data_IF_301842379232
#
_entry.id   IF_301842379232
#
_cell.length_a   1.000
_cell.length_b   1.000
_cell.length_c   1.000
_cell.angle_alpha   90.00
_cell.angle_beta   90.00
_cell.angle_gamma   90.00
#
_symmetry.space_group_name_H-M   'P 1'
#
loop_
_entity.id
_entity.type
_entity.pdbx_description
1 polymer ?
#
# COMPACT_ATOMS: atom_id res chain seq x y z
N UNK A 1 36.09 39.83 -16.81
CA UNK A 1 34.88 39.18 -17.09
C UNK A 1 35.15 37.65 -16.07
N UNK A 2 34.87 38.02 -15.01
CA UNK A 2 34.34 36.63 -14.42
C UNK A 2 33.51 35.90 -14.44
N UNK A 3 33.36 34.50 -15.20
CA UNK A 3 32.16 33.63 -15.82
C UNK A 3 33.17 32.16 -15.27
N UNK A 4 33.10 32.25 -13.84
CA UNK A 4 33.20 30.79 -12.78
C UNK A 4 32.95 30.32 -11.50
N UNK A 5 32.03 31.35 -10.72
CA UNK A 5 31.50 31.11 -9.80
C UNK A 5 29.68 29.93 -10.02
N UNK A 6 28.99 30.04 -11.07
CA UNK A 6 27.78 29.39 -11.28
C UNK A 6 28.08 27.59 -11.13
N UNK A 7 29.20 27.33 -11.80
CA UNK A 7 29.74 25.91 -12.43
C UNK A 7 30.28 25.42 -11.21
N UNK A 8 31.02 25.88 -10.31
CA UNK A 8 31.71 25.16 -9.73
C UNK A 8 30.49 24.93 -8.50
N UNK A 9 29.31 25.89 -8.16
CA UNK A 9 28.47 25.76 -7.06
C UNK A 9 27.55 24.31 -6.82
N UNK A 10 27.24 24.47 -8.68
CA UNK A 10 26.50 23.46 -9.14
C UNK A 10 26.83 21.97 -8.99
N UNK A 11 28.35 22.33 -9.57
CA UNK A 11 29.20 20.57 -9.27
C UNK A 11 29.11 20.24 -8.00
N UNK A 12 29.44 20.87 -6.87
CA UNK A 12 29.45 21.03 -5.35
C UNK A 12 28.04 20.39 -4.73
N UNK A 13 26.82 21.11 -5.38
CA UNK A 13 25.61 20.79 -4.91
C UNK A 13 25.19 19.29 -5.59
N UNK A 14 25.99 18.81 -7.46
CA UNK A 14 25.21 17.62 -7.97
C UNK A 14 26.27 16.38 -7.22
N UNK A 15 27.93 16.97 -6.59
CA UNK A 15 28.63 16.19 -5.56
C UNK A 15 27.65 15.71 -4.29
N UNK A 16 26.84 17.05 -3.59
CA UNK A 16 26.03 16.29 -2.15
C UNK A 16 25.18 15.67 -2.50
N UNK A 17 24.21 16.26 -3.41
CA UNK A 17 23.50 15.30 -3.93
C UNK A 17 23.67 13.64 -4.02
N UNK A 18 24.99 13.74 -4.97
CA UNK A 18 24.86 11.97 -4.97
C UNK A 18 26.23 11.68 -3.80
N UNK A 19 26.50 12.39 -3.24
CA UNK A 19 26.79 11.86 -1.68
C UNK A 19 25.52 11.14 -1.02
N UNK A 20 24.45 12.69 -0.98
CA UNK A 20 23.31 12.03 0.10
C UNK A 20 22.47 10.96 -0.53
N UNK A 21 22.43 10.48 -1.86
CA UNK A 21 21.71 9.50 -2.53
C UNK A 21 22.34 7.91 -2.34
N UNK A 22 23.76 8.31 -2.12
CA UNK A 22 24.74 7.08 -1.75
C UNK A 22 24.19 6.30 -0.14
N UNK A 23 24.54 7.73 0.50
CA UNK A 23 24.04 7.44 1.76
C UNK A 23 22.65 6.97 1.90
N UNK A 24 21.85 7.47 1.70
CA UNK A 24 20.61 6.62 1.71
C UNK A 24 20.46 5.42 1.25
N UNK A 25 21.09 4.95 -0.03
CA UNK A 25 21.15 3.84 -0.53
C UNK A 25 21.57 3.17 0.51
N UNK A 26 23.16 3.62 1.22
CA UNK A 26 23.95 2.59 2.27
C UNK A 26 22.83 2.20 3.21
N UNK A 27 22.35 2.90 3.89
CA UNK A 27 21.16 3.02 5.33
C UNK A 27 20.14 2.41 4.44
N UNK A 28 19.31 2.07 3.94
CA UNK A 28 18.68 1.26 3.06
C UNK A 28 19.25 0.20 3.05
N UNK A 29 20.56 -0.23 2.60
CA UNK A 29 21.13 -1.72 2.08
C UNK A 29 21.27 -2.27 4.05
N UNK A 30 22.13 -1.17 4.87
CA UNK A 30 22.38 -1.65 5.75
C UNK A 30 21.28 -2.19 6.96
N UNK A 31 20.05 -1.45 7.12
CA UNK A 31 18.96 -1.64 7.78
C UNK A 31 17.84 -2.26 7.51
N UNK A 32 17.63 -2.02 6.10
CA UNK A 32 16.35 -3.17 5.33
C UNK A 32 16.82 -3.96 4.60
N UNK A 33 17.88 -3.89 3.84
CA UNK A 33 18.27 -4.84 2.64
C UNK A 33 18.97 -5.74 3.24
N UNK A 34 20.00 -5.77 4.11
CA UNK A 34 20.86 -6.88 4.51
C UNK A 34 19.91 -7.57 5.68
N UNK A 35 19.16 -7.05 6.63
CA UNK A 35 18.93 -7.92 7.50
C UNK A 35 17.81 -8.85 7.21
N UNK A 36 16.61 -8.08 5.75
CA UNK A 36 16.26 -8.90 4.94
C UNK A 36 16.88 -10.38 4.91
N UNK A 37 17.73 -9.89 3.83
CA UNK A 37 18.94 -10.96 3.01
C UNK A 37 19.25 -12.00 3.97
N UNK A 38 20.09 -11.38 5.38
CA UNK A 38 20.36 -12.21 6.60
C UNK A 38 19.87 -13.11 7.05
N UNK A 39 18.06 -12.51 7.56
CA UNK A 39 17.17 -13.55 8.33
C UNK A 39 16.31 -14.65 6.77
N UNK A 40 16.52 -14.15 5.57
CA UNK A 40 16.33 -15.36 4.47
C UNK A 40 17.13 -16.28 4.35
N UNK A 41 18.50 -16.04 4.61
CA UNK A 41 19.80 -16.61 4.33
C UNK A 41 19.71 -17.91 5.96
N UNK A 42 19.39 -17.34 6.98
CA UNK A 42 19.13 -17.89 8.44
C UNK A 42 18.05 -19.20 8.42
N UNK A 43 16.72 -18.28 7.75
CA UNK A 43 15.51 -19.54 7.34
C UNK A 43 15.69 -20.28 6.44
N UNK A 44 16.75 -20.19 5.38
CA UNK A 44 16.53 -21.16 4.19
C UNK A 44 17.59 -22.49 5.41
N UNK A 45 18.50 -21.82 6.14
CA UNK A 45 19.45 -22.81 6.87
C UNK A 45 18.47 -23.97 8.10
N UNK A 46 17.35 -22.91 8.21
CA UNK A 46 16.57 -23.63 9.67
C UNK A 46 15.78 -24.84 9.25
N UNK A 47 15.14 -24.55 8.12
CA UNK A 47 14.24 -25.32 7.46
C UNK A 47 14.51 -26.30 6.81
N UNK A 48 15.93 -27.04 6.95
CA UNK A 48 16.47 -27.81 6.54
C UNK A 48 16.22 -29.00 7.74
N UNK A 49 16.84 -28.33 8.79
CA UNK A 49 16.59 -29.16 10.36
C UNK A 49 15.11 -29.28 10.96
N UNK A 50 14.23 -28.46 10.51
CA UNK A 50 13.14 -28.31 11.04
C UNK A 50 11.60 -29.12 10.63
N UNK A 51 11.75 -29.86 9.43
CA UNK A 51 11.04 -30.64 8.90
C UNK A 51 10.26 -31.96 9.57
N UNK A 52 11.93 -32.25 10.55
CA UNK A 52 11.34 -33.41 11.12
C UNK A 52 10.27 -33.46 12.46
N UNK A 53 10.29 -31.96 13.12
CA UNK A 53 9.91 -31.92 14.57
C UNK A 53 8.32 -31.28 14.55
N UNK A 54 8.22 -31.03 13.28
CA UNK A 54 6.98 -30.36 13.30
C UNK A 54 5.34 -30.94 13.15
N UNK A 55 5.33 -32.51 12.85
CA UNK A 55 4.36 -33.23 12.37
C UNK A 55 3.56 -33.73 13.46
N UNK A 56 4.48 -33.63 14.87
CA UNK A 56 3.99 -34.53 16.21
C UNK A 56 3.24 -33.04 16.93
N UNK A 57 3.15 -31.38 16.70
CA UNK A 57 2.78 -30.63 18.00
C UNK A 57 1.41 -30.14 17.17
N UNK A 58 0.56 -30.47 16.00
CA UNK A 58 -0.21 -29.91 15.91
C UNK A 58 -1.85 -30.80 16.27
N UNK A 59 -1.79 -31.26 17.69
CA UNK A 59 -3.17 -31.81 18.12
C UNK A 59 -3.55 -31.65 19.18
N UNK A 60 -3.79 -29.90 19.44
CA UNK A 60 -3.40 -29.87 20.80
C UNK A 60 -4.61 -28.22 20.36
N UNK A 61 -5.53 -28.43 21.26
CA UNK A 61 -6.41 -27.27 20.83
C UNK A 61 -6.39 -25.84 21.20
N UNK A 62 -6.38 -24.60 20.79
CA UNK A 62 -6.89 -23.07 21.45
C UNK A 62 -7.79 -23.20 21.13
N UNK A 63 -9.41 -23.55 21.63
CA UNK A 63 -10.46 -22.45 20.96
C UNK A 63 -10.19 -20.88 21.67
N UNK A 64 -10.02 -20.08 20.99
CA UNK A 64 -10.36 -18.87 20.73
C UNK A 64 -11.69 -18.31 21.02
N UNK A 65 -12.21 -17.63 22.16
CA UNK A 65 -13.45 -17.47 22.16
C UNK A 65 -14.36 -16.85 21.10
N UNK A 66 -15.71 -17.24 20.50
CA UNK A 66 -16.37 -17.31 19.30
C UNK A 66 -16.70 -15.78 19.38
N UNK A 67 -16.48 -14.85 18.08
CA UNK A 67 -17.23 -13.65 18.33
C UNK A 67 -18.38 -13.64 18.37
N UNK A 68 -19.16 -12.88 18.32
CA UNK A 68 -20.84 -13.46 18.67
C UNK A 68 -20.89 -13.29 16.86
N UNK A 69 -21.83 -13.64 16.31
CA UNK A 69 -22.71 -14.09 15.17
C UNK A 69 -22.95 -12.52 14.80
N UNK A 70 -21.76 -11.74 13.55
CA UNK A 70 -22.51 -10.79 13.14
C UNK A 70 -23.13 -11.07 12.12
N UNK A 71 -24.49 -10.57 12.17
CA UNK A 71 -25.74 -10.11 11.26
C UNK A 71 -25.24 -10.51 9.96
N UNK A 72 -25.69 -11.21 9.27
CA UNK A 72 -25.39 -11.67 7.58
C UNK A 72 -26.18 -11.10 6.67
N UNK A 73 -26.29 -9.36 6.68
CA UNK A 73 -27.39 -8.53 6.24
C UNK A 73 -26.53 -8.70 4.74
N UNK A 74 -27.53 -8.45 3.72
CA UNK A 74 -27.16 -8.10 2.39
C UNK A 74 -25.54 -7.15 1.83
N UNK A 75 -26.29 -6.04 2.67
CA UNK A 75 -25.23 -4.93 2.24
C UNK A 75 -25.96 -4.14 0.83
N UNK A 76 -25.51 -2.91 0.60
CA UNK A 76 -25.88 -2.54 -0.73
C UNK A 76 -24.69 -1.80 -1.34
N UNK A 77 -24.54 -2.15 -2.75
CA UNK A 77 -23.82 -1.14 -3.71
C UNK A 77 -24.84 0.16 -4.04
N UNK A 78 -24.30 1.22 -4.26
CA UNK A 78 -24.48 2.21 -4.47
C UNK A 78 -23.26 3.13 -5.69
N UNK A 79 -23.92 3.94 -6.58
CA UNK A 79 -22.94 3.90 -7.95
C UNK A 79 -23.04 5.91 -7.94
N UNK A 80 -22.21 6.87 -7.89
CA UNK A 80 -22.22 7.87 -8.53
C UNK A 80 -21.19 8.26 -8.50
N UNK A 81 -21.14 10.17 -8.92
CA UNK A 81 -20.04 10.51 -10.14
C UNK A 81 -19.65 11.55 -9.03
N UNK A 82 -18.59 12.31 -9.15
CA UNK A 82 -17.73 13.25 -8.35
C UNK A 82 -17.03 14.05 -9.16
N UNK A 83 -16.75 15.49 -9.23
CA UNK A 83 -16.14 16.70 -10.02
C UNK A 83 -17.46 17.22 -10.75
N UNK A 84 -17.36 18.50 -10.77
CA UNK A 84 -17.58 19.21 -11.77
C UNK A 84 -16.36 20.17 -12.55
N UNK A 85 -17.10 20.85 -13.07
CA UNK A 85 -16.20 21.86 -14.14
C UNK A 85 -15.34 21.18 -14.98
N UNK A 86 -13.90 21.65 -15.36
CA UNK A 86 -13.60 21.29 -16.85
C UNK A 86 -12.74 19.89 -16.34
N UNK A 87 -12.98 19.22 -14.92
CA UNK A 87 -11.94 18.30 -14.69
C UNK A 87 -13.52 17.07 -14.65
N UNK A 88 -13.29 16.10 -15.78
CA UNK A 88 -14.55 15.18 -16.12
C UNK A 88 -14.91 14.48 -14.58
N UNK A 89 -16.21 14.52 -14.46
CA UNK A 89 -16.67 13.83 -13.47
C UNK A 89 -16.25 12.76 -13.03
N UNK A 90 -15.79 11.91 -12.19
CA UNK A 90 -14.73 11.24 -11.46
C UNK A 90 -16.30 9.69 -10.84
N UNK A 91 -16.29 8.62 -12.13
CA UNK A 91 -17.51 7.68 -11.46
C UNK A 91 -16.97 7.12 -9.83
N UNK A 92 -17.74 6.69 -9.42
CA UNK A 92 -17.49 5.86 -8.09
C UNK A 92 -18.92 4.94 -7.43
N UNK A 93 -17.97 3.83 -7.32
CA UNK A 93 -18.96 2.96 -6.28
C UNK A 93 -18.42 2.33 -4.75
N UNK A 94 -19.70 2.43 -4.21
CA UNK A 94 -19.95 2.40 -2.65
C UNK A 94 -20.55 1.13 -2.32
N UNK A 95 -19.82 0.13 -1.31
CA UNK A 95 -20.50 -0.44 -0.95
C UNK A 95 -20.80 -0.31 0.77
N UNK A 96 -22.11 -0.67 1.42
CA UNK A 96 -22.19 -0.09 2.67
C UNK A 96 -22.68 -1.62 3.04
N UNK A 97 -22.14 -1.83 4.03
CA UNK A 97 -22.35 -3.27 5.07
C UNK A 97 -24.10 -2.83 5.75
N UNK A 98 -24.92 -4.05 5.68
CA UNK A 98 -26.04 -3.73 6.14
C UNK A 98 -26.50 -3.14 7.74
N UNK A 99 -24.80 -3.37 8.67
CA UNK A 99 -25.15 -3.27 9.88
C UNK A 99 -24.52 -1.87 10.39
N UNK A 100 -24.15 -1.27 9.41
CA UNK A 100 -24.00 0.93 9.01
C UNK A 100 -25.21 1.24 8.72
N UNK A 101 -25.11 2.21 10.02
CA UNK A 101 -26.44 3.05 9.91
C UNK A 101 -25.65 4.61 10.76
N UNK A 102 -26.54 5.52 11.12
CA UNK A 102 -26.06 6.85 11.61
C UNK A 102 -25.40 6.65 12.83
N UNK A 103 -26.11 5.51 13.28
CA UNK A 103 -25.86 5.27 15.05
C UNK A 103 -24.50 4.58 15.29
N UNK A 104 -24.68 3.61 14.24
CA UNK A 104 -23.35 2.56 14.21
C UNK A 104 -22.54 2.94 12.43
N UNK A 105 -21.74 3.72 13.08
CA UNK A 105 -20.75 4.33 11.52
C UNK A 105 -19.58 2.89 11.51
N UNK A 106 -19.34 2.86 10.09
CA UNK A 106 -18.38 1.53 10.03
C UNK A 106 -17.38 2.91 9.65
N UNK A 107 -15.83 1.48 9.55
CA UNK A 107 -14.47 1.89 9.55
C UNK A 107 -14.61 2.14 7.48
N UNK A 108 -14.12 2.90 7.25
CA UNK A 108 -14.19 3.04 4.98
C UNK A 108 -12.51 2.30 4.72
N UNK A 109 -12.64 1.44 3.73
CA UNK A 109 -11.57 1.01 2.83
C UNK A 109 -11.89 1.87 1.50
N UNK A 110 -10.66 2.86 1.09
CA UNK A 110 -10.51 3.55 0.01
C UNK A 110 -9.73 2.24 -0.87
N UNK A 111 -10.11 1.58 -2.10
CA UNK A 111 -9.78 0.28 -2.73
C UNK A 111 -9.75 1.26 -4.57
N UNK A 112 -8.19 1.69 -4.52
CA UNK A 112 -7.88 1.88 -5.90
C UNK A 112 -7.65 1.20 -6.82
N UNK A 113 -7.67 0.77 -8.22
CA UNK A 113 -7.87 -0.25 -9.28
C UNK A 113 -6.72 -0.47 -10.07
N UNK A 114 -5.70 -1.38 -10.12
CA UNK A 114 -4.71 -0.58 -11.65
C UNK A 114 -5.10 -0.13 -12.71
N UNK A 115 -3.83 -0.26 -13.81
CA UNK A 115 -4.59 0.22 -14.49
C UNK A 115 -5.28 -0.72 -16.06
N UNK A 116 -5.87 -0.32 -16.48
CA UNK A 116 -6.90 -1.03 -17.40
C UNK A 116 -8.25 -1.37 -16.80
N UNK A 117 -8.50 -1.12 -15.59
CA UNK A 117 -9.61 -1.49 -14.76
C UNK A 117 -10.79 -0.85 -14.72
N UNK A 118 -11.78 -0.59 -13.79
CA UNK A 118 -12.87 -0.51 -13.77
C UNK A 118 -13.20 -0.82 -12.40
N UNK A 119 -14.39 0.31 -11.43
CA UNK A 119 -14.50 -0.21 -10.39
C UNK A 119 -15.63 -1.16 -10.09
N UNK A 120 -16.02 -2.04 -11.26
CA UNK A 120 -16.74 -3.07 -11.27
C UNK A 120 -15.94 -4.43 -11.53
N UNK A 121 -15.00 -4.18 -12.22
CA UNK A 121 -14.00 -5.35 -12.40
C UNK A 121 -13.07 -5.28 -11.28
N UNK A 122 -13.04 -4.52 -10.74
CA UNK A 122 -11.54 -4.47 -9.14
C UNK A 122 -12.57 -4.76 -8.00
N UNK A 123 -13.91 -4.61 -8.04
CA UNK A 123 -15.00 -5.28 -7.05
C UNK A 123 -14.86 -6.91 -7.07
N UNK A 124 -15.05 -7.22 -8.30
CA UNK A 124 -15.17 -8.42 -8.24
C UNK A 124 -13.92 -9.06 -8.15
N UNK A 125 -12.81 -8.50 -8.63
CA UNK A 125 -11.16 -9.28 -8.75
C UNK A 125 -11.13 -9.50 -6.74
N UNK A 126 -11.24 -8.27 -6.13
CA UNK A 126 -10.97 -8.66 -5.30
C UNK A 126 -12.14 -9.29 -4.19
N UNK A 127 -13.59 -9.57 -4.46
CA UNK A 127 -14.22 -9.55 -3.90
C UNK A 127 -14.47 -8.94 -2.64
N UNK A 128 -14.55 -7.78 -3.06
CA UNK A 128 -14.84 -6.83 -1.91
C UNK A 128 -16.08 -6.47 -0.92
N UNK A 129 -17.20 -6.69 -1.92
CA UNK A 129 -18.83 -6.34 -0.91
C UNK A 129 -18.76 -7.77 0.06
N UNK A 130 -18.09 -9.48 -0.51
CA UNK A 130 -18.41 -10.67 0.23
C UNK A 130 -17.13 -9.81 1.54
N UNK A 131 -16.12 -9.75 1.66
CA UNK A 131 -15.12 -9.20 2.73
C UNK A 131 -16.03 -7.86 3.36
N UNK A 132 -15.87 -6.90 2.21
CA UNK A 132 -16.45 -5.99 3.41
C UNK A 132 -17.90 -6.30 4.14
N UNK A 133 -18.39 -6.90 3.91
CA UNK A 133 -20.01 -7.67 4.76
C UNK A 133 -19.19 -8.16 5.56
N UNK A 134 -18.27 -9.01 5.38
CA UNK A 134 -18.14 -10.12 6.71
C UNK A 134 -17.25 -9.16 7.38
N UNK A 135 -16.26 -8.56 7.08
CA UNK A 135 -15.80 -7.27 7.89
C UNK A 135 -16.66 -6.24 8.69
N UNK A 136 -17.69 -5.75 8.17
CA UNK A 136 -18.38 -4.77 8.37
C UNK A 136 -17.84 -3.56 8.35
N UNK A 137 -17.47 -3.58 6.90
CA UNK A 137 -16.30 -1.86 6.49
C UNK A 137 -17.45 -1.66 4.88
N UNK A 138 -17.30 -0.17 5.68
CA UNK A 138 -17.78 0.37 3.91
C UNK A 138 -16.57 0.37 3.18
N UNK A 139 -16.92 -0.24 1.99
CA UNK A 139 -15.76 0.28 0.54
C UNK A 139 -16.31 1.01 -0.21
N UNK A 140 -15.05 1.99 -0.89
CA UNK A 140 -15.64 3.19 -1.43
C UNK A 140 -14.33 2.77 -2.81
N UNK A 141 -14.98 2.64 -3.97
CA UNK A 141 -14.20 2.18 -5.30
C UNK A 141 -14.09 3.37 -6.31
N UNK A 142 -13.17 4.62 -6.11
CA UNK A 142 -13.11 5.45 -6.72
C UNK A 142 -12.89 4.65 -8.83
N UNK A 143 -12.84 5.49 -9.75
CA UNK A 143 -12.82 5.27 -11.04
C UNK A 143 -11.64 6.17 -11.44
N UNK A 144 -10.52 5.83 -12.23
CA UNK A 144 -10.07 6.89 -12.63
C UNK A 144 -10.52 6.93 -14.60
N UNK A 145 -10.64 8.22 -14.66
CA UNK A 145 -11.26 8.62 -15.95
C UNK A 145 -10.02 8.16 -17.09
N UNK A 146 -10.70 7.67 -18.36
CA UNK A 146 -9.73 7.61 -19.60
C UNK A 146 -9.41 8.98 -19.92
N UNK A 147 -10.43 9.82 -20.10
CA UNK A 147 -9.85 11.34 -20.61
C UNK A 147 -8.63 11.75 -19.48
N UNK A 148 -8.61 11.42 -18.34
CA UNK A 148 -7.21 11.68 -17.92
C UNK A 148 -6.10 10.84 -18.12
N UNK A 149 -6.31 9.62 -18.21
CA UNK A 149 -5.54 8.80 -18.63
C UNK A 149 -5.86 8.25 -19.61
N UNK A 150 -5.70 7.27 -20.94
CA UNK A 150 -6.43 6.54 -21.68
C UNK A 150 -6.39 5.27 -21.18
N UNK A 151 -5.42 4.77 -20.04
CA UNK A 151 -4.81 3.59 -19.51
C UNK A 151 -6.28 3.08 -18.51
N UNK A 152 -6.49 4.56 -18.64
CA UNK A 152 -6.87 4.73 -16.88
C UNK A 152 -5.79 3.99 -15.81
N UNK A 153 -4.41 4.64 -16.02
CA UNK A 153 -3.54 4.54 -14.60
C UNK A 153 -3.82 5.99 -13.67
N UNK A 154 -3.87 5.68 -12.26
CA UNK A 154 -3.86 7.02 -11.65
C UNK A 154 -2.42 7.70 -12.24
N UNK A 155 -2.13 8.63 -12.10
CA UNK A 155 -1.01 9.64 -12.46
C UNK A 155 0.04 9.56 -11.06
N UNK A 156 0.57 8.85 -10.80
CA UNK A 156 1.23 8.91 -9.21
C UNK A 156 2.54 9.59 -9.85
N UNK A 157 3.26 8.99 -11.04
CA UNK A 157 4.06 9.48 -11.23
C UNK A 157 4.58 11.07 -11.85
N UNK A 158 3.29 11.88 -11.48
CA UNK A 158 3.23 13.52 -11.68
C UNK A 158 3.02 13.84 -10.29
N UNK A 159 3.99 14.07 -9.35
CA UNK A 159 3.29 14.69 -8.18
C UNK A 159 3.24 16.35 -7.87
N UNK A 160 3.95 16.70 -8.63
CA UNK A 160 3.84 18.33 -9.14
C UNK A 160 2.48 18.68 -9.75
N UNK A 161 1.93 17.94 -10.25
CA UNK A 161 0.97 18.09 -11.74
C UNK A 161 -0.18 17.34 -11.19
N UNK A 162 -0.13 16.31 -12.90
CA UNK A 162 -2.32 15.79 -12.55
C UNK A 162 -1.75 14.74 -11.56
N UNK A 163 -0.93 14.23 -11.15
CA UNK A 163 -0.82 13.29 -9.56
C UNK A 163 -1.16 14.07 -8.56
N UNK A 164 -0.97 15.25 -8.43
CA UNK A 164 -1.53 16.32 -7.43
C UNK A 164 -2.72 16.50 -7.12
N UNK A 165 -3.41 16.67 -8.43
CA UNK A 165 -4.94 17.37 -8.92
C UNK A 165 -5.46 15.64 -8.08
N UNK A 166 -5.22 14.60 -9.04
CA UNK A 166 -6.31 13.87 -9.04
C UNK A 166 -6.21 12.87 -7.02
N UNK A 167 -4.90 13.63 -6.63
CA UNK A 167 -4.88 12.91 -5.13
C UNK A 167 -5.72 14.06 -4.35
N UNK A 168 -5.88 15.85 -4.86
CA UNK A 168 -6.76 16.06 -4.37
C UNK A 168 -8.33 15.80 -4.70
N UNK A 169 -8.99 15.35 -6.13
CA UNK A 169 -9.95 15.00 -6.40
C UNK A 169 -10.46 13.93 -5.53
N UNK A 170 -9.28 12.51 -5.12
CA UNK A 170 -9.42 11.14 -4.21
C UNK A 170 -9.95 12.22 -2.93
N UNK A 171 -9.49 12.76 -2.69
CA UNK A 171 -9.31 13.44 -0.94
C UNK A 171 -10.85 14.05 -1.14
N UNK A 172 -11.47 15.16 -1.70
CA UNK A 172 -12.43 15.49 -1.80
C UNK A 172 -13.80 14.83 -1.98
N UNK A 173 -13.78 13.42 -2.75
CA UNK A 173 -14.16 12.53 -2.72
C UNK A 173 -14.52 11.17 -1.63
N UNK A 174 -13.39 11.27 -1.27
CA UNK A 174 -13.51 10.74 0.00
C UNK A 174 -14.37 11.31 1.68
N UNK A 175 -14.32 12.56 1.10
CA UNK A 175 -14.86 13.66 2.17
C UNK A 175 -16.20 13.63 2.12
N UNK A 176 -16.47 13.65 0.70
CA UNK A 176 -18.10 13.38 0.53
C UNK A 176 -18.48 12.05 0.57
N UNK A 177 -17.61 10.87 1.05
CA UNK A 177 -18.15 9.39 1.21
C UNK A 177 -18.98 9.95 2.84
N UNK A 178 -17.69 10.46 3.42
CA UNK A 178 -17.57 10.33 4.95
C UNK A 178 -19.29 11.13 5.41
N UNK A 179 -19.29 12.10 4.67
CA UNK A 179 -20.72 13.34 5.32
C UNK A 179 -22.27 12.25 4.39
N UNK A 180 -21.69 11.38 3.17
CA UNK A 180 -23.33 11.06 2.83
C UNK A 180 -23.44 9.70 3.46
N UNK A 181 -22.27 8.88 3.59
CA UNK A 181 -22.64 7.77 4.24
C UNK A 181 -21.92 7.02 5.97
N UNK A 182 -22.30 6.36 6.59
CA UNK A 182 -22.49 6.11 8.09
C UNK A 182 -20.99 5.44 7.99
N UNK A 183 -20.06 6.16 7.69
CA UNK A 183 -18.66 5.95 7.70
C UNK A 183 -17.65 6.86 9.61
N UNK A 184 -16.85 6.25 9.82
CA UNK A 184 -16.50 6.58 10.75
C UNK A 184 -15.27 7.33 10.38
N UNK A 185 -15.12 9.13 9.87
CA UNK A 185 -14.20 9.53 9.18
C UNK A 185 -13.20 9.75 9.56
N UNK A 186 -12.57 9.21 11.07
CA UNK A 186 -11.40 8.89 11.91
C UNK A 186 -10.68 7.57 11.22
N UNK A 187 -11.80 7.00 10.73
CA UNK A 187 -10.86 5.15 10.14
C UNK A 187 -11.04 5.07 9.03
N UNK A 188 -10.03 5.88 7.99
CA UNK A 188 -10.27 5.37 6.88
C UNK A 188 -8.98 5.12 6.74
N UNK A 189 -8.67 3.94 5.69
CA UNK A 189 -7.37 3.30 4.98
C UNK A 189 -7.70 3.43 3.70
N UNK A 190 -6.49 3.61 2.99
CA UNK A 190 -6.57 3.51 1.70
C UNK A 190 -5.83 2.33 0.93
N UNK A 191 -6.10 1.55 0.37
CA UNK A 191 -5.43 -0.02 -0.53
C UNK A 191 -5.41 0.53 -2.34
N UNK A 192 -4.42 -0.05 -2.56
CA UNK A 192 -4.66 0.05 -4.41
C UNK A 192 -3.63 -1.55 -4.79
N UNK A 193 -4.01 -1.43 -6.16
CA UNK A 193 -3.23 -2.40 -6.72
C UNK A 193 -2.69 -1.35 -7.80
N UNK A 194 -0.73 -1.91 -8.14
CA UNK A 194 0.06 -1.47 -9.37
C UNK A 194 -0.38 0.04 -9.14
N UNK A 195 -0.90 0.71 -9.81
CA UNK A 195 -1.09 2.41 -10.35
C UNK A 195 -1.90 2.74 -9.17
N UNK A 196 -2.91 2.27 -8.57
CA UNK A 196 -3.33 2.49 -7.57
C UNK A 196 -3.23 2.01 -6.04
N UNK A 197 -2.19 1.42 -5.81
CA UNK A 197 -0.88 0.49 -4.70
C UNK A 197 -0.16 2.52 -4.84
N UNK A 198 0.76 2.63 -5.85
CA UNK A 198 1.35 3.58 -5.50
C UNK A 198 0.72 5.30 -5.12
N UNK A 199 -0.84 5.17 -6.18
CA UNK A 199 -1.43 6.69 -5.60
C UNK A 199 -1.98 6.69 -4.58
N UNK A 200 -1.98 4.66 -3.84
CA UNK A 200 -2.13 4.94 -2.07
C UNK A 200 -1.58 5.41 -1.48
N UNK A 201 0.10 4.73 -1.51
CA UNK A 201 1.32 5.69 -1.30
C UNK A 201 1.24 7.24 -0.96
N UNK A 202 1.08 7.34 -2.28
CA UNK A 202 1.08 9.12 -2.45
C UNK A 202 -0.29 10.22 -1.72
N UNK A 203 -1.16 9.28 -1.29
CA UNK A 203 -2.16 9.60 -0.61
C UNK A 203 -1.60 9.71 0.67
N UNK A 204 -1.34 8.37 1.48
CA UNK A 204 -0.75 8.68 2.74
C UNK A 204 0.48 9.57 3.13
N UNK A 205 1.06 10.21 1.82
CA UNK A 205 2.20 11.08 2.33
C UNK A 205 1.95 12.19 2.00
N UNK A 206 0.87 12.44 1.66
CA UNK A 206 0.08 13.74 1.76
C UNK A 206 -0.66 14.65 2.34
N UNK A 207 -1.57 13.17 2.75
CA UNK A 207 -2.19 13.44 3.83
C UNK A 207 -2.33 12.65 5.12
N UNK A 208 -0.78 12.37 5.89
CA UNK A 208 -0.90 11.32 6.76
C UNK A 208 -1.47 11.66 7.67
N UNK A 209 -2.09 12.44 8.53
CA UNK A 209 -3.16 12.41 9.36
C UNK A 209 -4.77 12.06 9.29
N UNK A 210 -4.92 12.02 8.01
CA UNK A 210 -6.22 11.80 6.99
C UNK A 210 -6.62 10.03 6.97
N UNK A 211 -5.11 9.43 7.21
CA UNK A 211 -5.91 8.03 6.77
C UNK A 211 -4.86 6.80 7.86
N UNK A 212 -5.99 6.47 8.57
CA UNK A 212 -6.11 5.25 9.94
C UNK A 212 -4.62 4.42 9.40
N UNK A 213 -4.83 4.01 8.20
CA UNK A 213 -3.36 3.39 7.55
C UNK A 213 -3.55 2.77 6.35
N UNK A 214 -2.66 3.12 5.52
CA UNK A 214 -1.93 3.05 4.30
C UNK A 214 -1.89 1.08 3.90
N UNK A 215 -2.22 0.84 2.26
CA UNK A 215 -1.83 -0.49 1.84
C UNK A 215 -1.65 -0.03 0.35
N UNK A 216 -0.62 -0.94 -0.11
CA UNK A 216 -0.51 -1.23 -1.56
C UNK A 216 0.27 -2.54 -1.76
N UNK A 217 -0.40 -3.00 -3.17
CA UNK A 217 -0.25 -4.42 -3.71
C UNK A 217 0.49 -3.70 -4.85
N UNK A 218 1.72 -4.45 -5.23
CA UNK A 218 2.62 -3.88 -6.57
C UNK A 218 2.32 -3.03 -7.12
N UNK A 219 2.37 -2.08 -6.27
CA UNK A 219 2.59 -0.75 -6.51
C UNK A 219 4.12 0.15 -6.55
N UNK A 220 4.84 0.86 -7.59
CA UNK A 220 5.67 1.47 -7.29
C UNK A 220 5.80 2.29 -6.63
N UNK A 221 7.07 2.70 -5.63
CA UNK A 221 7.42 3.36 -5.36
C UNK A 221 6.83 4.85 -5.24
N UNK A 222 6.39 6.02 -4.43
CA UNK A 222 5.74 7.23 -5.30
C UNK A 222 6.99 8.12 -4.94
N UNK A 223 7.27 9.22 -5.78
CA UNK A 223 8.12 10.69 -6.12
C UNK A 223 9.47 9.79 -6.77
N UNK A 224 9.45 8.76 -7.50
CA UNK A 224 10.27 7.93 -8.14
C UNK A 224 10.61 8.25 -9.82
N UNK A 225 9.65 9.29 -9.93
CA UNK A 225 9.54 9.73 -11.35
C UNK A 225 8.56 10.74 -11.72
N UNK A 226 8.94 11.73 -12.82
CA UNK A 226 8.21 12.84 -12.94
C UNK A 226 7.50 12.89 -14.13
N UNK A 227 7.96 11.72 -15.04
CA UNK A 227 7.24 11.64 -16.19
C UNK A 227 7.22 10.03 -16.35
N UNK A 228 6.71 9.61 -17.94
CA UNK A 228 6.41 7.95 -18.00
C UNK A 228 7.60 7.07 -18.32
N UNK A 229 8.41 7.80 -19.11
CA UNK A 229 10.07 7.01 -19.18
C UNK A 229 10.46 7.19 -17.72
N UNK A 230 10.58 8.09 -16.75
CA UNK A 230 11.28 7.70 -15.44
C UNK A 230 9.92 6.74 -14.82
N UNK A 231 8.87 6.70 -14.79
CA UNK A 231 7.75 5.86 -14.12
C UNK A 231 8.34 4.43 -14.75
N UNK A 232 8.45 4.20 -15.69
CA UNK A 232 8.87 2.53 -16.67
C UNK A 232 10.36 2.00 -16.03
N UNK A 233 10.75 3.12 -15.32
CA UNK A 233 12.28 3.23 -15.31
C UNK A 233 12.12 2.53 -13.44
N UNK A 234 11.42 3.33 -12.92
CA UNK A 234 11.03 3.04 -11.65
C UNK A 234 10.10 2.01 -11.13
N UNK A 235 9.12 1.68 -11.93
CA UNK A 235 8.64 0.08 -11.74
C UNK A 235 9.68 -1.26 -12.63
N UNK A 236 10.57 -0.96 -13.32
CA UNK A 236 11.51 -2.05 -13.16
C UNK A 236 12.64 -2.13 -12.02
N UNK A 237 12.40 -1.36 -11.22
CA UNK A 237 13.53 -0.57 -9.70
C UNK A 237 14.66 -0.24 -10.31
N UNK A 238 14.87 0.16 -11.29
CA UNK A 238 15.99 1.06 -11.42
C UNK A 238 16.16 2.41 -11.19
N UNK A 239 15.06 2.97 -10.99
CA UNK A 239 15.00 4.21 -10.07
C UNK A 239 14.10 4.35 -8.81
N UNK A 240 14.72 4.65 -7.60
CA UNK A 240 14.55 5.29 -6.37
C UNK A 240 13.33 6.40 -6.62
N UNK A 241 12.98 6.71 -5.25
CA UNK A 241 13.12 8.61 -4.45
C UNK A 241 13.96 8.84 -4.97
N UNK A 242 13.61 10.82 -5.51
CA UNK A 242 14.93 11.80 -5.67
C UNK A 242 15.11 12.23 -4.13
N UNK A 243 16.45 12.67 -3.88
CA UNK A 243 16.60 13.36 -2.56
C UNK A 243 15.85 13.94 -2.31
N UNK A 244 15.99 14.91 -3.43
CA UNK A 244 15.25 16.44 -3.30
C UNK A 244 13.62 16.49 -2.74
N UNK A 245 12.82 15.04 -3.49
CA UNK A 245 11.46 15.26 -3.14
C UNK A 245 11.54 14.46 -1.92
N UNK A 246 12.12 13.54 -1.33
CA UNK A 246 12.07 13.15 -0.10
C UNK A 246 12.66 14.15 1.44
N UNK A 247 13.06 15.46 0.79
CA UNK A 247 14.04 16.18 1.84
C UNK A 247 12.45 17.13 1.92
N UNK A 248 11.73 17.04 0.70
CA UNK A 248 10.36 18.30 0.84
C UNK A 248 9.26 17.34 1.13
N UNK A 249 9.45 16.22 1.11
CA UNK A 249 8.33 15.06 1.92
C UNK A 249 8.52 15.46 2.91
N UNK A 250 9.66 15.08 4.03
CA UNK A 250 9.92 15.33 5.32
C UNK A 250 9.74 16.64 5.54
N UNK A 251 9.89 18.17 5.41
CA UNK A 251 9.24 19.24 5.40
C UNK A 251 7.93 19.45 5.52
N UNK A 252 7.50 18.96 4.30
CA UNK A 252 5.82 18.16 3.82
C UNK A 252 5.32 18.12 5.27
N UNK A 253 6.22 17.14 5.92
CA UNK A 253 5.67 15.86 7.02
C UNK A 253 5.69 17.31 8.22
N UNK A 254 6.54 18.11 8.35
CA UNK A 254 6.31 18.89 9.40
C UNK A 254 6.24 18.07 10.98
N UNK A 255 7.01 17.26 11.12
CA UNK A 255 7.24 16.37 12.23
C UNK A 255 6.16 15.29 12.03
N UNK A 256 5.04 15.46 11.74
CA UNK A 256 4.39 14.38 11.57
C UNK A 256 4.85 13.31 10.86
N UNK A 257 4.12 12.11 11.93
CA UNK A 257 4.80 10.51 11.60
C UNK A 257 3.75 9.73 10.17
N UNK A 258 4.29 9.07 9.24
CA UNK A 258 3.26 8.76 8.04
C UNK A 258 2.44 7.97 9.09
N UNK A 259 1.69 7.51 8.17
CA UNK A 259 0.46 6.64 8.67
C UNK A 259 1.04 5.34 8.57
N UNK A 260 0.73 4.24 9.37
CA UNK A 260 0.84 2.38 9.32
C UNK A 260 0.76 2.24 7.98
N UNK A 261 1.65 1.14 7.22
CA UNK A 261 1.83 0.72 6.10
C UNK A 261 1.72 -0.82 5.89
N UNK A 262 1.07 -0.97 5.09
CA UNK A 262 0.69 -2.40 4.23
C UNK A 262 1.40 -2.32 3.36
N UNK A 263 2.49 -3.52 2.93
CA UNK A 263 3.16 -3.53 1.39
C UNK A 263 3.17 -5.09 1.28
N UNK A 264 2.60 -5.15 0.09
CA UNK A 264 1.94 -6.86 -0.37
C UNK A 264 2.50 -6.71 -1.97
N UNK A 265 3.60 -7.55 -1.99
CA UNK A 265 4.20 -8.23 -3.01
C UNK A 265 4.58 -9.00 -3.85
N UNK A 266 4.44 -9.61 -4.68
CA UNK A 266 4.85 -10.80 -5.69
C UNK A 266 6.32 -10.78 -5.81
N UNK A 267 7.54 -11.61 -6.00
CA UNK A 267 8.05 -12.00 -6.11
C UNK A 267 8.84 -12.26 -7.68
N UNK A 268 7.40 -12.72 -7.91
CA UNK A 268 8.31 -13.04 -9.35
C UNK A 268 7.29 -12.15 -10.91
N UNK A 269 7.23 -10.51 -9.95
CA UNK A 269 6.19 -9.53 -10.56
C UNK A 269 7.37 -8.83 -11.57
N UNK A 270 6.97 -9.39 -13.10
CA UNK A 270 7.51 -8.50 -14.04
C UNK A 270 7.68 -7.46 -14.57
N UNK A 271 5.97 -6.62 -14.06
CA UNK A 271 5.75 -5.10 -14.45
C UNK A 271 6.61 -4.60 -13.39
N UNK A 272 6.02 -4.66 -12.16
CA UNK A 272 6.38 -4.07 -11.17
C UNK A 272 7.38 -4.49 -10.25
N UNK A 273 8.84 -4.03 -10.76
CA UNK A 273 9.67 -5.19 -9.36
C UNK A 273 9.64 -5.08 -7.90
N UNK A 274 9.64 -6.16 -7.61
CA UNK A 274 9.64 -6.12 -5.93
C UNK A 274 10.84 -4.99 -4.99
N UNK A 275 11.65 -4.88 -5.57
CA UNK A 275 12.52 -3.77 -5.30
C UNK A 275 11.65 -2.30 -4.73
N UNK A 276 10.64 -2.31 -5.43
CA UNK A 276 9.68 -1.21 -5.22
C UNK A 276 8.86 -1.16 -3.99
N UNK A 277 8.39 -2.37 -3.38
CA UNK A 277 8.31 -2.56 -2.10
C UNK A 277 8.79 -2.15 -1.30
N UNK A 278 10.48 -3.16 -1.07
CA UNK A 278 11.67 -2.45 -0.09
C UNK A 278 11.72 -1.20 -0.51
N UNK A 279 11.33 -0.31 -1.22
CA UNK A 279 12.40 1.30 -1.39
C UNK A 279 10.55 1.73 -0.96
N UNK A 280 9.60 1.38 -0.73
CA UNK A 280 8.28 2.16 -0.43
C UNK A 280 8.57 1.84 1.05
N UNK A 281 9.09 0.89 1.70
CA UNK A 281 9.35 0.15 3.35
C UNK A 281 10.26 1.35 3.95
N UNK A 282 11.38 1.54 3.16
CA UNK A 282 12.71 2.31 2.97
C UNK A 282 12.11 3.70 3.05
N UNK A 283 11.59 4.25 1.93
CA UNK A 283 10.87 5.39 2.42
C UNK A 283 9.90 5.52 3.65
N UNK A 284 9.39 5.14 3.80
CA UNK A 284 8.73 5.19 5.24
C UNK A 284 9.35 5.37 6.86
N UNK A 285 9.87 4.56 6.30
CA UNK A 285 11.02 4.17 7.53
C UNK A 285 11.83 5.75 7.67
N UNK A 286 12.81 6.22 6.37
CA UNK A 286 13.62 7.37 6.33
C UNK A 286 12.26 8.47 6.77
N UNK A 287 10.95 8.13 6.78
CA UNK A 287 9.96 9.88 7.02
C UNK A 287 10.11 9.85 8.40
N UNK A 288 9.99 9.48 9.10
CA UNK A 288 10.00 9.11 10.54
C UNK A 288 10.81 9.91 11.27
N UNK A 289 9.79 10.93 12.23
CA UNK A 289 10.17 12.14 12.95
C UNK A 289 11.40 11.84 13.55
N UNK A 290 12.43 13.02 13.93
CA UNK A 290 13.48 13.10 14.50
C UNK A 290 13.22 12.45 16.39
N UNK A 291 13.28 11.77 16.71
CA UNK A 291 13.48 11.31 17.93
C UNK A 291 11.83 11.08 18.26
N UNK A 292 11.87 9.99 17.02
CA UNK A 292 10.93 9.15 17.35
C UNK A 292 11.17 7.83 17.94
N UNK A 293 9.96 6.90 18.74
CA UNK A 293 10.99 5.77 19.47
C UNK A 293 10.83 4.78 17.93
N UNK A 294 12.24 3.96 18.36
CA UNK A 294 12.93 2.89 17.29
C UNK A 294 11.85 1.58 17.09
N UNK A 295 11.48 1.57 16.30
CA UNK A 295 10.20 0.35 15.82
C UNK A 295 11.56 -0.76 15.62
N UNK A 296 10.39 -1.78 16.40
CA UNK A 296 10.78 -3.17 17.15
C UNK A 296 11.03 -4.00 15.32
N UNK A 297 12.53 -4.40 14.72
CA UNK A 297 12.39 -5.34 13.73
C UNK A 297 12.02 -7.06 14.54
N UNK A 298 10.41 -7.39 13.64
CA UNK A 298 10.40 -8.75 14.25
C UNK A 298 10.91 -9.63 13.29
N UNK A 299 11.34 -11.07 14.17
CA UNK A 299 11.98 -11.83 13.07
C UNK A 299 11.12 -12.29 11.81
N UNK A 300 11.50 -12.76 10.81
CA UNK A 300 10.52 -12.79 9.49
C UNK A 300 10.13 -14.02 10.01
N UNK A 301 8.88 -14.05 9.74
CA UNK A 301 7.78 -15.59 9.59
C UNK A 301 7.81 -16.16 7.48
N UNK A 302 7.47 -17.33 7.71
CA UNK A 302 6.83 -17.73 6.25
C UNK A 302 5.82 -18.66 6.77
N UNK A 303 4.57 -18.17 6.04
CA UNK A 303 2.71 -18.20 6.12
C UNK A 303 2.69 -18.99 5.05
N UNK A 304 2.61 -20.49 5.11
CA UNK A 304 1.82 -21.17 3.67
C UNK A 304 0.12 -22.27 4.14
N UNK A 305 -0.83 -21.66 3.68
CA UNK A 305 -2.33 -22.27 4.10
C UNK A 305 -2.61 -23.13 3.16
N UNK A 306 -2.47 -24.39 3.17
CA UNK A 306 -3.05 -25.23 2.02
C UNK A 306 -2.23 -25.28 0.81
N UNK A 307 -3.03 -25.45 -0.36
CA UNK A 307 -2.29 -25.38 -1.62
C UNK A 307 -1.95 -23.65 -2.09
N UNK A 308 -2.45 -22.60 -1.30
CA UNK A 308 -2.34 -21.42 -1.36
C UNK A 308 -0.54 -21.37 -1.96
N UNK A 309 -0.35 -20.12 -2.33
CA UNK A 309 1.30 -19.75 -2.41
C UNK A 309 1.98 -18.98 -0.73
N UNK A 310 3.01 -19.49 -0.52
CA UNK A 310 3.96 -19.14 0.44
C UNK A 310 3.97 -17.57 0.55
N UNK A 311 3.90 -17.20 2.03
CA UNK A 311 4.39 -15.59 2.10
C UNK A 311 5.31 -15.58 2.97
N UNK A 312 6.34 -14.38 2.75
CA UNK A 312 7.16 -14.25 3.83
C UNK A 312 6.57 -13.11 4.30
N UNK A 313 6.45 -12.69 5.47
CA UNK A 313 6.13 -11.32 5.90
C UNK A 313 7.20 -10.76 7.23
N UNK A 314 7.41 -9.81 6.91
CA UNK A 314 8.02 -8.65 7.86
C UNK A 314 7.87 -7.79 8.54
N UNK A 315 7.69 -7.46 9.71
CA UNK A 315 6.91 -6.72 10.84
C UNK A 315 7.85 -5.32 11.50
N UNK A 316 7.93 -4.14 11.77
CA UNK A 316 7.91 -3.32 11.87
C UNK A 316 7.26 -2.84 13.20
N UNK A 317 7.67 -2.89 14.00
CA UNK A 317 6.43 -3.10 15.19
C UNK A 317 6.73 -1.12 16.05
N UNK A 318 5.60 -0.96 16.96
CA UNK A 318 5.99 -0.03 18.23
C UNK A 318 5.24 -0.53 19.00
N UNK A 319 5.88 -1.12 19.92
CA UNK A 319 5.45 -2.02 21.05
C UNK A 319 4.65 -3.40 20.29
N UNK A 320 3.18 -3.52 20.62
CA UNK A 320 2.36 -5.00 20.10
C UNK A 320 2.34 -4.31 18.68
N UNK A 321 2.05 -3.27 18.63
CA UNK A 321 1.04 -2.85 17.27
C UNK A 321 2.14 -3.01 15.87
N UNK A 322 1.10 -3.79 15.06
CA UNK A 322 2.78 -3.16 13.44
C UNK A 322 2.23 -1.71 12.89
N UNK A 323 3.55 -1.42 12.81
CA UNK A 323 3.46 0.06 12.26
C UNK A 323 3.52 -0.07 10.67
N UNK A 324 4.44 -1.15 10.06
CA UNK A 324 5.06 -1.37 8.88
C UNK A 324 5.32 -3.25 8.61
N UNK A 325 4.75 -3.26 7.51
CA UNK A 325 4.32 -4.97 7.38
C UNK A 325 4.42 -5.07 5.44
N UNK A 326 5.79 -6.09 5.34
CA UNK A 326 5.84 -6.05 4.20
C UNK A 326 5.57 -7.98 4.04
N UNK A 327 4.79 -7.59 2.91
CA UNK A 327 4.16 -9.45 2.89
C UNK A 327 4.68 -9.61 1.38
N UNK A 328 5.55 -10.81 1.31
CA UNK A 328 6.38 -10.99 -0.21
C UNK A 328 5.57 -12.56 -0.17
N UNK A 329 5.16 -12.44 -1.34
CA UNK A 329 4.40 -13.52 -1.92
C UNK A 329 5.12 -14.62 -3.38
N UNK A 330 5.21 -15.54 -2.80
CA UNK A 330 6.12 -16.38 -3.27
C UNK A 330 5.65 -17.03 -4.90
N UNK A 331 6.27 -16.43 -5.71
CA UNK A 331 5.84 -17.03 -7.42
C UNK A 331 4.49 -16.19 -7.91
N UNK A 332 4.51 -15.10 -7.22
CA UNK A 332 3.33 -14.39 -7.76
C UNK A 332 3.62 -12.99 -8.63
N UNK A 333 3.14 -13.15 -9.81
CA UNK A 333 3.41 -12.05 -11.00
C UNK A 333 2.40 -10.77 -10.61
N UNK A 334 2.22 -9.99 -11.44
CA UNK A 334 1.94 -8.82 -11.54
C UNK A 334 -0.09 -8.97 -11.46
N UNK A 335 -0.47 -9.49 -10.21
CA UNK A 335 -1.79 -9.56 -10.24
C UNK A 335 -1.73 -9.73 -8.45
N UNK A 336 -3.24 -9.14 -8.07
CA UNK A 336 -4.12 -9.41 -7.11
C UNK A 336 -3.99 -10.90 -6.26
N UNK A 337 -3.37 -10.98 -4.99
CA UNK A 337 -3.30 -12.20 -4.36
C UNK A 337 -4.48 -12.96 -3.74
N UNK A 338 -4.75 -14.22 -4.30
CA UNK A 338 -5.69 -14.32 -3.72
C UNK A 338 -7.50 -14.02 -4.27
N UNK A 339 -7.43 -13.36 -5.35
CA UNK A 339 -8.16 -12.78 -5.68
C UNK A 339 -9.49 -13.48 -6.73
N UNK A 340 -10.55 -13.08 -7.11
CA UNK A 340 -11.24 -14.19 -7.89
C UNK A 340 -10.78 -14.94 -9.04
N UNK A 341 -11.00 -16.26 -9.63
CA UNK A 341 -10.33 -16.89 -10.87
C UNK A 341 -11.19 -16.09 -12.12
N UNK A 342 -10.66 -16.27 -12.95
CA UNK A 342 -11.13 -16.06 -14.40
C UNK A 342 -11.04 -14.25 -14.20
N UNK A 343 -10.56 -13.14 -13.94
CA UNK A 343 -10.40 -12.18 -14.30
C UNK A 343 -8.76 -11.70 -14.12
N UNK A 344 -8.70 -10.73 -15.55
CA UNK A 344 -7.18 -10.48 -15.56
C UNK A 344 -7.02 -9.98 -14.06
N UNK A 345 -5.82 -9.75 -14.34
CA UNK A 345 -4.46 -9.55 -12.81
C UNK A 345 -5.17 -9.79 -11.36
N UNK A 346 -5.63 -11.22 -11.93
CA UNK A 346 -6.02 -12.05 -10.76
C UNK A 346 -5.63 -13.35 -10.06
N UNK A 347 -4.63 -13.85 -9.43
CA UNK A 347 -4.25 -15.04 -8.84
C UNK A 347 -4.66 -15.62 -7.69
N UNK A 348 -5.71 -16.57 -7.68
CA UNK A 348 -6.48 -17.57 -6.85
C UNK A 348 -5.92 -18.02 -5.91
N UNK A 349 -4.47 -18.68 -6.53
CA UNK A 349 -3.75 -19.12 -5.56
C UNK A 349 -2.71 -18.29 -4.50
N UNK A 350 -2.71 -17.04 -4.77
CA UNK A 350 -2.00 -16.39 -3.37
C UNK A 350 -3.28 -16.44 -2.60
N UNK A 351 -2.77 -15.93 -1.00
CA UNK A 351 -2.90 -15.59 -0.37
C UNK A 351 -4.08 -14.63 -0.19
N UNK A 352 -5.41 -14.58 0.43
CA UNK A 352 -6.51 -13.23 0.43
C UNK A 352 -5.83 -11.88 0.83
N UNK A 353 -5.78 -11.14 -0.25
CA UNK A 353 -4.65 -9.64 -0.15
C UNK A 353 -6.07 -8.78 0.65
N UNK A 354 -7.43 -8.85 -0.03
CA UNK A 354 -8.03 -8.22 0.95
C UNK A 354 -7.83 -8.52 2.71
N UNK A 355 -8.34 -9.66 2.28
CA UNK A 355 -8.82 -9.90 4.10
C UNK A 355 -7.04 -9.75 4.92
N UNK A 356 -5.77 -10.28 3.88
CA UNK A 356 -4.54 -9.39 4.85
C UNK A 356 -4.73 -8.09 5.58
N UNK A 357 -5.02 -7.21 4.35
CA UNK A 357 -5.26 -5.68 4.62
C UNK A 357 -6.03 -5.33 5.91
N UNK A 358 -7.35 -6.32 5.73
CA UNK A 358 -8.31 -5.25 6.96
C UNK A 358 -7.58 -5.73 7.98
N UNK A 359 -7.06 -7.28 8.14
CA UNK A 359 -6.21 -7.46 9.25
C UNK A 359 -5.40 -6.62 9.65
N UNK A 360 -4.55 -6.65 9.21
CA UNK A 360 -3.57 -5.34 9.26
C UNK A 360 -4.04 -3.86 10.09
N UNK A 361 -5.58 -3.68 8.92
CA UNK A 361 -5.54 -1.83 9.59
C UNK A 361 -6.73 -2.40 11.33
N UNK A 362 -7.38 -3.37 11.11
CA UNK A 362 -7.64 -3.39 12.41
C UNK A 362 -6.46 -3.20 13.25
N UNK A 363 -5.51 -3.88 13.13
CA UNK A 363 -4.54 -4.00 14.11
C UNK A 363 -3.45 -2.96 14.37
N UNK A 364 -4.05 -1.93 13.71
CA UNK A 364 -3.56 -0.55 13.70
C UNK A 364 -4.27 0.34 14.21
N UNK A 365 -5.52 -0.74 14.55
CA UNK A 365 -6.58 0.84 15.15
C UNK A 365 -7.54 1.36 14.32
N UNK A 366 -7.50 1.08 12.94
CA UNK A 366 -8.25 1.45 11.73
C UNK A 366 -9.53 1.12 11.79
#
# INVERSE_FOLDING_TARGET
MPRSTGAKLWSTLNKTATRNARRIQRELNRNITKPMTEAFVRNAVKQSAAITAATKRALSGVVSPAEPPRSRGSGRWEEGSWGAGPLAPRRYRIFVPAGANGRRRAPMLVLLHGCGQDTASFAAVTRAAAVAREAGWVVLLPEQSSQANAQRCWNWFKPAGQGAVEAGLLMALIEQACRMHPVAANRVSVLGLSAGGAMALTLGLRYPVRFAAVGSHSGAVPWSATNAAQATRAMRGQRGPDAQAVHALRLGLAGRRPPPLLLMHGDADAMVDFSNATAAAALWMHLQPEGAHPLAVVPARRVQRGMRRAVDVFDWTEGKAPYLRLVRVEGLGHAWSGGAGGHAFSDPAGPDGLKLALRFFLAVGA
#
